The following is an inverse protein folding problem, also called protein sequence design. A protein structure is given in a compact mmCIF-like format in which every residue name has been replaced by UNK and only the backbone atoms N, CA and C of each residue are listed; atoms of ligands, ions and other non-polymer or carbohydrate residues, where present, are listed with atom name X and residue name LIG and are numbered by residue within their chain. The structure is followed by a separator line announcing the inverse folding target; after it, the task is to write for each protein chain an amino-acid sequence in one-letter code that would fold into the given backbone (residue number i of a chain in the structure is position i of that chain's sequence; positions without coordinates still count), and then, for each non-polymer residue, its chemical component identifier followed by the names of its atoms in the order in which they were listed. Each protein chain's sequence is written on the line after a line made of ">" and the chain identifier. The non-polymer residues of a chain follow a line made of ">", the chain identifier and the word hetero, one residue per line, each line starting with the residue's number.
data_IF_547741491578
#
_entry.id   IF_547741491578
#
_cell.length_a   1.000
_cell.length_b   1.000
_cell.length_c   1.000
_cell.angle_alpha   90.00
_cell.angle_beta   90.00
_cell.angle_gamma   90.00
#
_symmetry.space_group_name_H-M   'P 1'
#
loop_
_entity.id
_entity.type
_entity.pdbx_description
1 polymer ?
#
# COMPACT_ATOMS: atom_id res chain seq x y z
N UNK A 1 6.05 -5.97 18.73
CA UNK A 1 5.05 -4.35 18.89
C UNK A 1 4.80 -4.18 18.08
N UNK A 2 3.77 -4.44 17.78
CA UNK A 2 3.30 -4.13 16.51
C UNK A 2 2.80 -2.43 16.08
N UNK A 3 3.66 -1.60 15.20
CA UNK A 3 3.98 -0.48 14.91
C UNK A 3 2.44 -0.31 14.09
N UNK A 4 1.62 -0.11 14.66
CA UNK A 4 0.35 0.48 13.79
C UNK A 4 0.26 1.85 13.28
N UNK A 5 0.60 2.54 12.65
CA UNK A 5 0.64 4.14 12.70
C UNK A 5 -0.58 4.03 11.28
N UNK A 6 -1.54 4.30 11.99
CA UNK A 6 -2.85 4.68 11.10
C UNK A 6 -2.73 6.09 10.56
N UNK A 7 -2.61 6.03 9.02
CA UNK A 7 -2.60 7.43 8.16
C UNK A 7 -4.07 7.66 8.28
N UNK A 8 -4.22 8.61 8.19
CA UNK A 8 -5.88 9.58 8.21
C UNK A 8 -6.93 9.67 7.45
N UNK A 9 -6.52 8.46 6.36
CA UNK A 9 -7.90 7.60 5.56
C UNK A 9 -8.69 6.41 6.14
N UNK A 10 -7.57 5.90 7.21
CA UNK A 10 -8.92 4.46 8.11
C UNK A 10 -7.86 3.31 7.80
N UNK A 11 -7.22 3.45 6.50
CA UNK A 11 -5.76 2.26 6.43
C UNK A 11 -4.30 2.32 7.56
N UNK A 12 -4.06 1.32 7.82
CA UNK A 12 -3.62 1.33 8.70
C UNK A 12 -1.92 0.52 7.38
N UNK A 13 -1.14 0.94 7.94
CA UNK A 13 -0.03 0.72 7.11
C UNK A 13 1.26 0.24 7.88
N UNK A 14 1.49 -1.11 7.26
CA UNK A 14 3.17 -1.64 8.50
C UNK A 14 4.79 -1.02 7.83
N UNK A 15 5.35 -0.92 9.02
CA UNK A 15 6.77 -0.48 8.75
C UNK A 15 7.38 -0.81 7.30
N UNK A 16 6.63 -2.33 6.87
CA UNK A 16 7.67 -2.85 5.55
C UNK A 16 6.32 -2.14 4.53
N UNK A 17 5.51 -1.94 4.77
CA UNK A 17 4.88 -1.17 3.37
C UNK A 17 5.30 -0.20 3.03
N UNK A 18 5.44 0.66 4.48
CA UNK A 18 5.85 2.38 4.43
C UNK A 18 6.90 2.22 3.08
N UNK A 19 8.02 1.17 4.05
CA UNK A 19 9.28 1.30 3.37
C UNK A 19 9.31 1.03 2.02
N UNK A 20 8.37 0.14 1.51
CA UNK A 20 8.46 -0.13 0.13
C UNK A 20 7.79 1.27 -0.91
N UNK A 21 7.05 2.04 -0.23
CA UNK A 21 5.82 3.13 -0.71
C UNK A 21 7.03 4.24 -0.90
N UNK A 22 7.98 4.25 0.12
CA UNK A 22 9.03 5.18 0.31
C UNK A 22 10.17 4.72 -0.86
N UNK A 23 10.28 3.61 -0.93
CA UNK A 23 11.17 3.76 -2.14
C UNK A 23 10.47 3.79 -3.77
N UNK A 24 9.45 4.00 -3.89
CA UNK A 24 8.79 4.06 -5.03
C UNK A 24 8.69 5.96 -5.23
N UNK A 25 9.24 6.28 -6.53
CA UNK A 25 9.17 7.75 -6.70
C UNK A 25 8.00 8.43 -6.60
N UNK A 26 8.11 9.79 -6.20
CA UNK A 26 7.16 10.84 -5.67
C UNK A 26 5.73 11.16 -6.49
N UNK A 27 6.14 10.81 -8.00
CA UNK A 27 5.51 10.55 -8.89
C UNK A 27 4.47 9.73 -9.19
N UNK A 28 4.89 8.43 -8.94
CA UNK A 28 4.10 7.56 -8.86
C UNK A 28 3.83 6.73 -7.42
N UNK A 29 4.32 7.20 -6.28
CA UNK A 29 3.74 7.51 -5.27
C UNK A 29 2.41 7.31 -5.06
N UNK A 30 1.33 8.47 -5.70
CA UNK A 30 0.18 8.88 -5.22
C UNK A 30 -0.46 7.63 -5.65
N UNK A 31 0.01 7.35 -7.00
CA UNK A 31 -0.47 6.08 -7.81
C UNK A 31 -0.71 5.04 -7.54
N UNK A 32 0.61 4.77 -6.64
CA UNK A 32 0.79 3.57 -5.85
C UNK A 32 -0.12 3.22 -4.50
N UNK A 33 -0.37 4.10 -3.92
CA UNK A 33 -0.59 4.69 -2.71
C UNK A 33 -2.73 3.91 -3.03
N UNK A 34 -2.96 4.71 -4.08
CA UNK A 34 -4.40 4.26 -4.55
C UNK A 34 -4.51 3.05 -5.27
N UNK A 35 -3.81 2.43 -5.80
CA UNK A 35 -3.74 1.05 -5.95
C UNK A 35 -3.70 0.03 -4.90
N UNK A 36 -3.06 0.05 -4.09
CA UNK A 36 -3.12 -0.36 -2.72
C UNK A 36 -4.26 -0.07 -1.66
N UNK A 37 -4.84 0.92 -1.84
CA UNK A 37 -5.94 1.40 -1.18
C UNK A 37 -6.96 0.60 -1.47
N UNK A 38 -6.98 0.46 -2.76
CA UNK A 38 -8.18 -0.05 -3.21
C UNK A 38 -8.20 -1.63 -3.71
N UNK A 39 -7.04 -2.22 -3.75
CA UNK A 39 -6.85 -3.35 -2.88
C UNK A 39 -7.17 -4.11 -1.96
N UNK A 40 -6.53 -3.03 -0.80
CA UNK A 40 -7.02 -3.64 0.33
C UNK A 40 -8.59 -3.31 0.83
N UNK A 41 -9.45 -2.36 0.13
CA UNK A 41 -10.83 -2.43 0.20
C UNK A 41 -11.73 -3.30 -0.45
N UNK A 42 -10.83 -3.73 -1.42
CA UNK A 42 -11.26 -4.97 -2.26
C UNK A 42 -11.36 -6.94 -1.18
N UNK A 43 -9.82 -6.50 -0.57
CA UNK A 43 -10.06 -7.89 0.05
C UNK A 43 -10.95 -7.53 1.67
N UNK A 44 -11.58 -6.51 1.92
CA UNK A 44 -11.84 -6.10 3.31
C UNK A 44 -11.16 -6.08 3.81
N UNK A 45 -9.48 -5.55 3.65
CA UNK A 45 -8.64 -5.44 5.22
C UNK A 45 -8.78 -4.19 5.20
N UNK A 46 -8.29 -3.55 6.07
CA UNK A 46 -7.70 -1.96 6.88
C UNK A 46 -6.73 -2.07 6.70
N UNK A 47 -5.66 -2.95 6.88
CA UNK A 47 -4.60 -2.59 6.96
C UNK A 47 -3.35 -2.94 5.54
N UNK A 48 -2.60 -2.45 4.87
CA UNK A 48 -1.76 -2.73 4.16
C UNK A 48 -0.38 -3.41 4.86
N UNK A 49 -0.23 -4.18 4.18
CA UNK A 49 0.55 -5.49 4.34
C UNK A 49 1.65 -5.33 3.32
N UNK A 50 2.85 -6.22 3.89
CA UNK A 50 3.79 -6.52 2.53
C UNK A 50 3.35 -7.38 1.59
N UNK A 51 1.79 -8.02 1.25
CA UNK A 51 0.88 -8.54 0.76
C UNK A 51 0.17 -8.08 -0.24
N UNK A 52 -0.29 -7.09 0.30
CA UNK A 52 -1.74 -6.41 -0.22
C UNK A 52 -0.40 -5.06 -1.43
N UNK A 53 1.06 -4.89 -0.49
CA UNK A 53 2.12 -4.33 -1.07
C UNK A 53 2.34 -5.22 -2.40
N UNK A 54 2.78 -6.07 -2.69
CA UNK A 54 3.05 -7.26 -3.78
C UNK A 54 1.85 -7.16 -4.96
N UNK A 55 0.85 -7.74 -4.54
CA UNK A 55 -0.37 -7.57 -5.54
C UNK A 55 -0.30 -6.59 -6.00
N UNK A 56 -0.41 -5.58 -5.43
CA UNK A 56 -0.19 -3.86 -6.18
C UNK A 56 0.55 -3.74 -6.85
N UNK A 57 1.63 -4.00 -6.89
CA UNK A 57 3.03 -3.86 -7.43
C UNK A 57 2.76 -4.90 -8.50
N UNK A 58 2.30 -5.84 -8.82
CA UNK A 58 2.02 -6.76 -9.78
C UNK A 58 0.90 -6.47 -10.66
N UNK A 59 -0.08 -5.72 -10.17
CA UNK A 59 -1.27 -5.10 -10.87
C UNK A 59 -0.60 -3.77 -11.84
N UNK A 60 0.22 -2.95 -10.87
CA UNK A 60 0.91 -1.82 -11.56
C UNK A 60 1.88 -1.63 -12.59
N UNK A 61 2.71 -3.29 -12.40
CA UNK A 61 3.80 -3.20 -13.09
C UNK A 61 3.14 -4.00 -14.39
N UNK A 62 1.94 -4.59 -14.53
CA UNK A 62 0.89 -5.38 -15.43
C UNK A 62 0.94 -4.06 -15.89
N UNK A 63 0.22 -2.79 -15.67
CA UNK A 63 -0.03 -2.10 -16.25
C UNK A 63 0.61 -0.67 -17.33
N UNK A 64 2.03 -0.98 -16.69
CA UNK A 64 3.04 -0.07 -17.02
C UNK A 64 3.96 -0.75 -18.43
#
# INVERSE_FOLDING_TARGET
>A
MDDSKTDSNGVSWTPDAEKRLENIPDFIRPMARREIERIAKERGVTTVTAQVMDEAKDKFMKFM
#
